data_IF_826349370317
#
_entry.id   IF_826349370317
#
_cell.length_a   1.000
_cell.length_b   1.000
_cell.length_c   1.000
_cell.angle_alpha   90.00
_cell.angle_beta   90.00
_cell.angle_gamma   90.00
#
_symmetry.space_group_name_H-M   'P 1'
#
loop_
_entity.id
_entity.type
_entity.pdbx_description
1 polymer ?
#
# COMPACT_ATOMS: atom_id res chain seq x y z
N UNK A 1 -19.44 -59.96 41.10
CA UNK A 1 -20.00 -59.21 40.04
C UNK A 1 -19.97 -57.52 39.96
N UNK A 2 -19.33 -57.06 38.96
CA UNK A 2 -19.62 -55.72 37.96
C UNK A 2 -19.62 -54.92 39.01
N UNK A 3 -19.08 -54.24 38.64
CA UNK A 3 -18.92 -52.90 37.95
C UNK A 3 -19.76 -51.66 39.00
N UNK A 4 -18.86 -50.30 39.16
CA UNK A 4 -18.16 -49.77 38.54
C UNK A 4 -18.40 -48.14 38.38
N UNK A 5 -18.37 -47.03 38.71
CA UNK A 5 -18.63 -45.59 38.70
C UNK A 5 -17.72 -44.88 38.66
N UNK A 6 -17.61 -44.23 37.04
CA UNK A 6 -16.38 -43.32 36.96
C UNK A 6 -16.72 -42.16 37.51
N UNK A 7 -15.93 -41.09 37.76
CA UNK A 7 -16.02 -39.88 38.29
C UNK A 7 -15.81 -38.97 36.79
N UNK A 8 -16.92 -38.03 36.40
CA UNK A 8 -16.67 -36.78 35.51
C UNK A 8 -15.01 -35.84 35.46
N UNK A 9 -14.12 -36.40 34.98
CA UNK A 9 -13.53 -35.87 34.29
C UNK A 9 -13.95 -34.83 33.76
N UNK A 10 -13.77 -33.35 34.52
CA UNK A 10 -14.27 -31.68 34.02
C UNK A 10 -12.36 -31.82 33.05
N UNK A 11 -13.23 -31.79 31.92
CA UNK A 11 -12.66 -30.90 30.51
C UNK A 11 -12.05 -29.74 30.71
N UNK A 12 -10.84 -29.32 30.69
CA UNK A 12 -10.44 -27.94 30.58
C UNK A 12 -10.16 -27.48 29.37
N UNK A 13 -11.22 -26.84 28.36
CA UNK A 13 -11.05 -26.74 27.09
C UNK A 13 -9.98 -25.14 27.36
N UNK A 14 -9.22 -25.73 26.32
CA UNK A 14 -8.57 -24.08 26.46
C UNK A 14 -9.00 -23.48 24.94
N UNK A 15 -8.70 -21.62 25.10
CA UNK A 15 -9.23 -21.11 24.58
C UNK A 15 -8.12 -21.83 22.84
N UNK A 16 -9.20 -22.41 22.22
CA UNK A 16 -8.67 -22.65 20.81
C UNK A 16 -8.57 -21.27 19.88
N UNK A 17 -6.68 -21.71 19.97
CA UNK A 17 -6.13 -20.43 18.93
C UNK A 17 -6.96 -20.16 17.80
N UNK A 18 -7.52 -19.37 17.48
CA UNK A 18 -8.42 -18.80 16.07
C UNK A 18 -8.11 -19.34 14.93
N UNK A 19 -7.28 -20.39 14.24
CA UNK A 19 -7.36 -20.62 12.97
C UNK A 19 -7.61 -19.60 12.34
N UNK A 20 -6.61 -18.74 11.97
CA UNK A 20 -6.96 -17.53 11.00
C UNK A 20 -7.51 -18.44 10.00
N UNK A 21 -9.17 -17.73 8.95
CA UNK A 21 -9.63 -18.38 8.02
C UNK A 21 -8.20 -18.73 7.07
N UNK A 22 -7.91 -20.16 6.33
CA UNK A 22 -7.21 -19.91 5.24
C UNK A 22 -7.22 -18.84 4.10
N UNK A 23 -6.19 -17.43 4.15
CA UNK A 23 -6.43 -16.83 2.82
C UNK A 23 -6.91 -17.17 1.62
N UNK A 24 -8.06 -16.41 1.00
CA UNK A 24 -8.65 -16.82 -0.24
C UNK A 24 -7.23 -16.29 -1.14
N UNK A 25 -6.76 -17.41 -1.69
CA UNK A 25 -5.64 -17.26 -3.03
C UNK A 25 -5.93 -16.89 -3.56
N UNK A 26 -6.03 -15.32 -3.84
CA UNK A 26 -5.86 -14.24 -4.63
C UNK A 26 -5.38 -13.35 -4.46
N UNK A 27 -4.30 -12.36 -5.24
CA UNK A 27 -3.51 -11.54 -5.49
C UNK A 27 -4.03 -10.46 -5.45
N UNK A 28 -4.69 -9.84 -4.09
CA UNK A 28 -5.56 -9.08 -4.00
C UNK A 28 -4.67 -8.15 -3.27
N UNK A 29 -4.42 -6.50 -3.52
CA UNK A 29 -3.70 -6.07 -3.01
C UNK A 29 -5.28 -5.22 -1.35
N UNK A 30 -4.18 -4.85 -0.55
CA UNK A 30 -5.33 -3.86 0.45
C UNK A 30 -4.49 -2.41 0.51
N UNK A 31 -6.04 -1.92 0.93
CA UNK A 31 -5.02 -0.73 1.64
C UNK A 31 -6.07 0.05 2.36
N UNK A 32 -5.45 0.27 3.19
CA UNK A 32 -6.29 1.52 4.11
C UNK A 32 -6.09 3.07 3.57
N UNK A 33 -6.69 4.17 4.50
CA UNK A 33 -6.38 5.62 3.90
C UNK A 33 -6.45 6.50 5.38
N UNK A 34 -5.10 6.83 5.75
CA UNK A 34 -4.82 7.09 6.76
C UNK A 34 -5.20 8.64 7.07
N UNK A 35 -5.54 9.40 6.32
CA UNK A 35 -6.45 10.89 6.08
C UNK A 35 -7.77 11.06 5.50
N UNK A 36 -8.14 11.93 5.71
CA UNK A 36 -9.01 12.17 4.57
C UNK A 36 -8.84 13.18 3.37
N UNK A 37 -7.22 13.09 2.88
CA UNK A 37 -6.72 13.74 1.70
C UNK A 37 -6.22 12.39 1.26
N UNK A 38 -6.07 11.49 1.54
CA UNK A 38 -5.98 10.09 1.09
C UNK A 38 -6.80 9.42 -0.19
N UNK A 39 -6.15 9.85 -1.45
CA UNK A 39 -7.31 9.28 -2.76
C UNK A 39 -7.18 7.38 -2.61
N UNK A 40 -8.05 6.64 -2.95
CA UNK A 40 -8.08 5.29 -2.87
C UNK A 40 -7.00 4.98 -4.37
N UNK A 41 -6.28 4.33 -4.16
CA UNK A 41 -5.54 3.90 -5.23
C UNK A 41 -6.29 2.94 -6.81
N UNK A 42 -6.09 3.87 -8.03
CA UNK A 42 -6.94 3.23 -9.25
C UNK A 42 -6.25 2.47 -9.97
N UNK A 43 -6.73 1.82 -11.16
CA UNK A 43 -6.38 1.17 -12.14
C UNK A 43 -6.74 2.05 -13.29
N UNK A 44 -5.66 2.53 -14.36
CA UNK A 44 -5.77 3.06 -15.47
C UNK A 44 -6.76 1.71 -16.90
N UNK A 45 -6.54 1.04 -16.71
CA UNK A 45 -7.46 -0.13 -17.40
C UNK A 45 -7.45 -1.62 -17.02
N UNK A 46 -8.25 -2.27 -17.07
CA UNK A 46 -8.27 -3.74 -16.42
C UNK A 46 -6.80 -4.44 -17.03
N UNK A 47 -6.26 -4.14 -17.55
CA UNK A 47 -5.22 -4.65 -18.03
C UNK A 47 -3.88 -4.22 -17.48
N UNK A 48 -3.59 -3.35 -17.06
CA UNK A 48 -2.57 -1.98 -16.71
C UNK A 48 -1.80 -2.94 -15.52
N UNK A 49 -0.55 -3.01 -15.46
CA UNK A 49 0.06 -3.47 -14.53
C UNK A 49 0.60 -3.02 -13.60
N UNK A 50 0.14 -1.77 -12.90
CA UNK A 50 -0.01 -0.73 -11.62
C UNK A 50 -1.32 -0.21 -11.43
N UNK A 51 -1.17 0.09 -10.02
CA UNK A 51 -2.19 1.32 -9.49
C UNK A 51 -1.55 2.56 -9.41
N UNK A 52 -2.70 3.42 -10.19
CA UNK A 52 -1.93 4.59 -9.91
C UNK A 52 -1.92 5.05 -8.28
N UNK A 53 -1.01 5.90 -7.32
CA UNK A 53 -0.91 6.35 -6.88
C UNK A 53 -0.78 8.23 -6.30
N UNK A 54 -1.48 8.98 -5.50
CA UNK A 54 -1.79 10.23 -5.62
C UNK A 54 -1.74 10.81 -4.45
N UNK A 55 -0.78 11.87 -4.98
CA UNK A 55 -0.46 12.63 -3.41
C UNK A 55 -1.75 13.30 -2.95
N UNK A 56 -1.48 12.88 -0.88
CA UNK A 56 -1.98 13.68 -0.36
C UNK A 56 -2.44 15.51 -0.11
N UNK A 57 -1.09 15.84 -0.56
CA UNK A 57 -0.71 17.16 -0.31
C UNK A 57 0.09 17.52 -1.28
N UNK A 58 -0.30 19.50 -1.32
CA UNK A 58 0.18 20.03 -2.49
C UNK A 58 1.87 19.82 -2.48
N UNK A 59 2.69 19.19 -3.16
CA UNK A 59 4.27 19.37 -3.68
C UNK A 59 4.46 20.76 -4.93
N UNK A 60 5.25 21.04 -4.41
CA UNK A 60 6.43 21.83 -5.41
C UNK A 60 7.85 20.99 -5.30
N UNK A 61 8.40 20.48 -6.31
CA UNK A 61 9.77 20.43 -6.43
C UNK A 61 10.44 20.90 -7.25
N UNK A 62 11.46 21.85 -6.88
CA UNK A 62 12.64 22.79 -6.99
C UNK A 62 13.38 21.42 -8.57
N UNK A 63 13.60 22.35 -9.86
CA UNK A 63 14.77 21.93 -10.65
C UNK A 63 15.99 20.93 -9.90
N UNK A 64 16.40 19.97 -10.34
CA UNK A 64 17.29 19.00 -9.77
C UNK A 64 17.26 18.35 -7.94
N UNK A 65 15.98 19.00 -7.54
CA UNK A 65 15.93 18.49 -6.04
C UNK A 65 14.52 16.92 -6.44
N UNK A 66 14.76 16.42 -4.83
CA UNK A 66 13.88 15.51 -4.94
C UNK A 66 12.89 15.92 -3.58
N UNK A 67 11.48 15.31 -3.80
CA UNK A 67 10.66 15.24 -2.64
C UNK A 67 10.31 14.12 -2.31
N UNK A 68 9.98 14.09 -0.83
CA UNK A 68 8.94 12.65 -1.10
C UNK A 68 7.35 12.77 -0.67
N UNK A 69 6.95 12.70 -1.48
CA UNK A 69 5.34 13.04 -1.92
C UNK A 69 4.61 11.55 -0.85
N UNK A 70 3.68 12.37 -0.14
CA UNK A 70 3.58 11.40 1.22
C UNK A 70 1.33 10.97 0.17
N UNK A 71 0.96 10.21 0.32
CA UNK A 71 -0.02 9.47 0.09
C UNK A 71 -0.87 9.36 0.94
N UNK A 72 -1.08 9.13 2.18
CA UNK A 72 -1.70 8.91 3.62
C UNK A 72 -2.65 7.60 3.17
N UNK A 73 -1.80 6.69 2.08
CA UNK A 73 -2.59 5.55 2.48
C UNK A 73 -1.24 4.50 2.86
N UNK A 74 -1.94 3.31 3.30
CA UNK A 74 -1.15 2.24 3.84
C UNK A 74 -1.18 1.10 3.16
N UNK A 75 -1.04 0.01 2.43
CA UNK A 75 -0.88 -1.03 1.61
C UNK A 75 -0.60 -2.13 2.69
N UNK A 76 -1.04 -3.23 2.71
CA UNK A 76 -0.49 -4.73 2.66
C UNK A 76 -0.64 -5.49 1.37
N UNK A 77 0.49 -6.10 1.05
CA UNK A 77 0.80 -6.40 -0.41
C UNK A 77 0.41 -8.08 0.20
N UNK A 78 0.19 -8.66 -1.06
CA UNK A 78 -0.13 -10.63 -0.77
C UNK A 78 1.50 -11.32 -0.42
N UNK A 79 1.28 -12.32 0.12
CA UNK A 79 2.05 -12.62 0.50
C UNK A 79 2.86 -13.07 -0.65
N UNK A 80 4.51 -13.04 -0.71
CA UNK A 80 5.62 -13.50 -1.41
C UNK A 80 6.01 -12.48 -2.85
N UNK A 81 5.45 -11.13 -2.19
CA UNK A 81 5.33 -9.81 -3.17
C UNK A 81 5.61 -8.87 -2.37
N UNK A 82 6.80 -7.97 -3.36
CA UNK A 82 6.97 -6.88 -3.01
C UNK A 82 6.06 -5.48 -3.30
N UNK A 83 5.81 -5.02 -3.57
CA UNK A 83 5.20 -3.57 -3.92
C UNK A 83 6.46 -2.81 -4.92
N UNK A 84 6.11 -2.22 -5.87
CA UNK A 84 7.40 -1.66 -6.58
C UNK A 84 6.53 0.29 -7.21
N UNK A 85 7.13 1.36 -6.63
CA UNK A 85 6.71 2.07 -7.02
C UNK A 85 7.21 2.88 -8.02
N UNK A 86 7.25 2.99 -9.39
CA UNK A 86 6.96 3.02 -10.98
C UNK A 86 7.06 4.69 -11.11
N UNK A 87 7.49 5.43 -11.80
CA UNK A 87 7.22 6.68 -13.03
C UNK A 87 6.21 6.21 -13.63
N UNK A 88 5.19 7.24 -13.67
CA UNK A 88 4.67 7.54 -14.55
C UNK A 88 5.21 8.35 -16.39
N UNK A 89 5.56 7.57 -17.41
CA UNK A 89 5.70 7.43 -18.67
C UNK A 89 5.53 8.98 -18.94
N UNK A 90 4.04 9.33 -18.96
CA UNK A 90 3.71 11.42 -18.94
C UNK A 90 4.38 11.83 -18.37
N UNK A 91 4.56 11.68 -16.94
CA UNK A 91 5.63 12.36 -16.29
C UNK A 91 7.13 12.82 -16.68
N UNK A 92 7.36 11.14 -16.64
CA UNK A 92 8.87 10.72 -17.11
C UNK A 92 9.00 11.82 -18.26
N UNK A 93 8.63 11.50 -19.33
CA UNK A 93 9.03 12.38 -20.70
C UNK A 93 8.04 13.50 -20.78
N UNK A 94 7.22 14.46 -20.34
CA UNK A 94 7.41 15.88 -20.05
C UNK A 94 7.66 16.59 -19.17
N UNK A 95 8.03 16.12 -18.09
CA UNK A 95 8.31 17.09 -16.87
C UNK A 95 9.98 16.29 -16.25
N UNK A 96 10.83 15.09 -17.05
CA UNK A 96 11.47 14.93 -16.58
C UNK A 96 11.83 14.20 -14.89
N UNK A 97 10.70 13.93 -14.64
CA UNK A 97 10.08 13.22 -13.19
C UNK A 97 10.54 11.64 -13.24
N UNK A 98 11.41 11.47 -12.18
CA UNK A 98 11.71 10.06 -11.90
C UNK A 98 11.42 9.57 -10.10
N UNK A 99 11.50 7.95 -10.27
CA UNK A 99 10.89 7.91 -8.64
C UNK A 99 12.11 7.10 -8.29
N UNK A 100 12.78 7.10 -6.85
CA UNK A 100 13.97 7.03 -6.51
C UNK A 100 12.78 5.67 -5.58
N UNK A 101 14.22 4.63 -4.74
CA UNK A 101 13.80 3.77 -3.88
C UNK A 101 13.03 2.81 -4.25
N UNK A 102 11.75 2.95 -4.11
CA UNK A 102 10.40 2.37 -5.09
C UNK A 102 10.69 1.16 -4.37
N UNK A 103 10.86 0.27 -3.72
CA UNK A 103 10.78 -1.22 -2.62
C UNK A 103 9.83 -0.57 -1.58
N UNK A 104 8.57 -1.21 -1.62
CA UNK A 104 7.85 -1.79 -0.81
C UNK A 104 7.33 -2.91 -0.22
N UNK A 105 8.23 -3.45 0.88
CA UNK A 105 8.62 -4.55 1.43
C UNK A 105 6.76 -5.04 2.14
N UNK A 106 6.67 -6.24 2.09
CA UNK A 106 5.81 -7.39 2.47
C UNK A 106 4.87 -6.87 3.60
N UNK A 107 5.98 -6.17 4.45
CA UNK A 107 5.22 -6.25 5.58
C UNK A 107 5.53 -5.00 6.33
N UNK A 108 5.62 -3.72 5.62
CA UNK A 108 5.52 -2.18 5.36
C UNK A 108 4.64 -1.82 6.03
N UNK A 109 4.19 -1.45 6.69
CA UNK A 109 2.58 -0.72 7.17
C UNK A 109 2.58 0.40 8.00
N UNK A 110 3.97 1.30 7.39
CA UNK A 110 3.91 2.89 7.43
C UNK A 110 3.08 3.73 6.20
N UNK A 111 2.75 4.77 6.36
CA UNK A 111 1.97 5.49 5.01
C UNK A 111 3.58 5.15 3.79
N UNK A 112 2.96 5.09 2.88
CA UNK A 112 3.24 5.16 1.26
C UNK A 112 3.99 6.28 1.31
N UNK A 113 4.82 6.31 0.55
CA UNK A 113 5.70 7.60 0.15
C UNK A 113 6.16 7.52 -1.04
N UNK A 114 6.39 8.09 -2.11
CA UNK A 114 6.79 7.93 -3.10
C UNK A 114 8.13 9.74 -3.58
N UNK A 115 9.25 9.07 -3.64
CA UNK A 115 10.30 9.55 -3.88
C UNK A 115 10.29 10.24 -5.00
N UNK A 116 9.97 11.65 -5.64
CA UNK A 116 10.14 11.71 -6.75
C UNK A 116 11.69 12.79 -7.06
N UNK A 117 12.33 12.64 -7.74
CA UNK A 117 12.79 13.16 -8.25
C UNK A 117 12.90 14.11 -9.78
N UNK A 118 13.32 15.82 -9.99
CA UNK A 118 12.94 16.33 -10.67
C UNK A 118 14.69 16.58 -11.69
N UNK A 119 14.59 16.13 -12.52
CA UNK A 119 15.75 15.80 -13.33
C UNK A 119 15.14 17.21 -14.49
N UNK A 120 14.15 18.17 -14.11
CA UNK A 120 13.83 18.79 -15.19
C UNK A 120 14.38 20.55 -14.90
N UNK A 121 14.44 21.18 -16.11
CA UNK A 121 15.25 22.29 -16.08
C UNK A 121 14.06 23.59 -14.97
N UNK A 122 12.65 23.03 -15.23
CA UNK A 122 11.33 23.69 -14.59
C UNK A 122 10.61 22.95 -12.95
N UNK A 123 10.49 23.58 -12.17
CA UNK A 123 9.69 23.33 -11.13
C UNK A 123 8.21 22.23 -11.76
N UNK A 124 8.40 21.02 -11.00
CA UNK A 124 7.45 20.21 -10.91
C UNK A 124 5.87 20.96 -9.92
N UNK A 125 4.96 20.86 -10.08
CA UNK A 125 4.32 21.25 -9.07
C UNK A 125 2.80 19.66 -8.80
N UNK A 126 3.09 18.84 -8.38
CA UNK A 126 2.22 17.96 -7.75
C UNK A 126 0.77 18.38 -6.82
N UNK A 127 -0.39 18.77 -7.70
CA UNK A 127 -1.62 19.34 -6.51
C UNK A 127 -3.15 18.38 -6.75
N UNK A 128 -3.72 18.43 -5.49
CA UNK A 128 -3.99 17.46 -5.22
C UNK A 128 -5.77 17.76 -5.76
N UNK A 129 -6.05 17.14 -6.93
CA UNK A 129 -7.36 17.60 -7.56
C UNK A 129 -8.70 17.12 -6.11
N UNK A 130 -8.96 18.03 -5.94
CA UNK A 130 -10.36 17.97 -4.74
C UNK A 130 -11.17 17.72 -5.67
N UNK A 131 -11.82 16.29 -6.03
CA UNK A 131 -13.33 15.88 -6.50
C UNK A 131 -14.25 16.35 -5.77
N UNK A 132 -15.02 17.30 -5.98
CA UNK A 132 -15.92 17.72 -5.54
C UNK A 132 -17.48 17.12 -5.63
#
# INVERSE_FOLDING_TARGET
>A
MAAGGADPETQVISPSKRARPAEESGMRLRFVRLSEHATAPTKGSERAAGYDLYSAYDYTVMPMEKAIVKTDIQIALPSGCYGRVAPRSGLAAKHFIDVGAGVIDEDYRGNVGVVLFNFGKEKFEDRVRMHQ
#
